data_IF_027684524246
#
_entry.id   IF_027684524246
#
_cell.length_a   1.000
_cell.length_b   1.000
_cell.length_c   1.000
_cell.angle_alpha   90.00
_cell.angle_beta   90.00
_cell.angle_gamma   90.00
#
_symmetry.space_group_name_H-M   'P 1'
#
loop_
_entity.id
_entity.type
_entity.pdbx_description
1 polymer ?
#
# COMPACT_ATOMS: atom_id res chain seq x y z
N UNK A 1 -23.88 5.32 0.98
CA UNK A 1 -23.93 3.64 0.14
C UNK A 1 -25.31 3.26 -0.35
N UNK A 2 -25.93 2.55 -1.55
CA UNK A 2 -27.17 1.82 -1.89
C UNK A 2 -26.65 0.52 -0.58
N UNK A 3 -28.46 0.22 0.06
CA UNK A 3 -28.62 -0.81 0.77
C UNK A 3 -27.85 -1.92 -0.21
N UNK A 4 -28.00 -2.19 -1.45
CA UNK A 4 -27.92 -3.32 -1.88
C UNK A 4 -26.22 -2.95 -2.42
N UNK A 5 -25.72 -2.09 -2.90
CA UNK A 5 -24.25 -2.35 -2.49
C UNK A 5 -23.43 -2.92 -1.40
N UNK A 6 -24.01 -2.52 -0.26
CA UNK A 6 -23.42 -2.42 1.30
C UNK A 6 -23.63 -4.18 1.18
N UNK A 7 -24.73 -4.79 0.86
CA UNK A 7 -24.82 -6.12 0.80
C UNK A 7 -24.62 -6.97 -0.21
N UNK A 8 -23.96 -6.36 -1.33
CA UNK A 8 -23.08 -7.00 -2.14
C UNK A 8 -21.52 -7.19 -1.63
N UNK A 9 -21.18 -6.35 -0.94
CA UNK A 9 -20.19 -6.32 -0.04
C UNK A 9 -20.10 -7.33 1.31
N UNK A 10 -21.08 -7.71 1.95
CA UNK A 10 -21.60 -8.36 2.95
C UNK A 10 -21.32 -9.54 2.12
N UNK A 11 -22.25 -9.84 1.20
CA UNK A 11 -21.85 -11.48 1.12
C UNK A 11 -20.50 -11.39 -0.08
N UNK A 12 -20.10 -10.81 -0.62
CA UNK A 12 -18.51 -10.96 -0.69
C UNK A 12 -17.70 -11.01 0.15
N UNK A 13 -17.57 -10.33 1.29
CA UNK A 13 -16.69 -10.76 2.37
C UNK A 13 -17.26 -12.15 3.13
N UNK A 14 -18.17 -12.34 2.81
CA UNK A 14 -18.61 -14.14 3.75
C UNK A 14 -17.85 -15.01 2.96
N UNK A 15 -17.95 -14.71 1.60
CA UNK A 15 -17.65 -15.84 0.59
C UNK A 15 -15.83 -15.84 0.56
N UNK A 16 -15.36 -14.13 0.82
CA UNK A 16 -13.91 -14.33 1.01
C UNK A 16 -13.22 -14.65 2.71
N UNK A 17 -14.09 -14.76 3.81
CA UNK A 17 -13.91 -15.45 4.76
C UNK A 17 -13.87 -17.14 4.50
N UNK A 18 -15.03 -17.51 4.20
CA UNK A 18 -14.78 -19.14 3.52
C UNK A 18 -13.80 -19.80 3.14
N UNK A 19 -13.16 -19.15 1.98
CA UNK A 19 -11.68 -18.83 1.17
C UNK A 19 -10.75 -19.22 1.70
N UNK A 20 -11.00 -18.03 3.01
CA UNK A 20 -9.93 -17.93 4.04
C UNK A 20 -9.65 -19.36 4.70
N UNK A 21 -10.62 -19.53 5.69
CA UNK A 21 -11.25 -20.74 6.10
C UNK A 21 -10.36 -21.84 5.38
N UNK A 22 -10.82 -22.48 4.38
CA UNK A 22 -9.91 -23.30 3.35
C UNK A 22 -8.94 -23.46 3.21
N UNK A 23 -8.35 -22.06 2.85
CA UNK A 23 -7.00 -21.93 2.58
C UNK A 23 -5.96 -22.36 4.15
N UNK A 24 -6.60 -21.81 5.17
CA UNK A 24 -5.99 -22.24 6.33
C UNK A 24 -5.66 -24.17 6.41
N UNK A 25 -6.67 -24.53 6.04
CA UNK A 25 -6.62 -26.22 6.27
C UNK A 25 -5.85 -26.61 5.56
N UNK A 26 -5.27 -25.81 4.51
CA UNK A 26 -4.45 -26.91 3.68
C UNK A 26 -3.35 -26.33 3.97
N UNK A 27 -2.66 -27.74 3.96
CA UNK A 27 -0.94 -27.94 4.78
C UNK A 27 -0.30 -27.09 3.90
N UNK A 28 0.71 -26.13 4.45
CA UNK A 28 1.71 -25.52 3.33
C UNK A 28 3.37 -25.27 4.27
N UNK A 29 4.23 -26.37 3.68
CA UNK A 29 5.40 -26.11 3.99
C UNK A 29 6.51 -24.83 4.30
N UNK A 30 7.04 -25.05 5.54
CA UNK A 30 8.19 -23.63 5.64
C UNK A 30 8.95 -23.30 3.83
N UNK A 31 8.84 -22.24 4.33
CA UNK A 31 9.65 -21.12 3.00
C UNK A 31 10.67 -21.21 2.92
N UNK A 32 11.62 -22.07 2.21
CA UNK A 32 13.03 -22.10 2.35
C UNK A 32 13.69 -20.79 2.00
N UNK A 33 13.00 -19.38 1.48
CA UNK A 33 13.27 -18.82 1.39
C UNK A 33 12.91 -17.58 1.88
N UNK A 34 12.41 -17.44 2.88
CA UNK A 34 11.88 -16.84 4.32
C UNK A 34 13.08 -15.13 4.23
N UNK A 35 14.26 -15.47 4.57
CA UNK A 35 15.11 -14.56 4.51
C UNK A 35 15.30 -13.83 3.29
N UNK A 36 14.97 -13.99 2.27
CA UNK A 36 14.87 -13.16 0.73
C UNK A 36 13.90 -12.11 0.54
N UNK A 37 13.27 -12.30 1.89
CA UNK A 37 11.82 -11.28 1.60
C UNK A 37 11.98 -9.62 1.74
N UNK A 38 11.19 -8.86 1.34
CA UNK A 38 11.39 -7.30 1.57
C UNK A 38 10.15 -7.04 2.09
N UNK A 39 9.21 -7.88 1.80
CA UNK A 39 7.31 -7.75 2.50
C UNK A 39 7.27 -8.46 2.99
N UNK A 40 6.76 -8.61 4.23
CA UNK A 40 6.56 -9.67 5.05
C UNK A 40 5.16 -9.95 5.69
N UNK A 41 4.12 -10.59 5.30
CA UNK A 41 3.00 -10.39 4.97
C UNK A 41 2.82 -11.62 6.41
N UNK A 42 2.14 -10.94 7.49
CA UNK A 42 1.30 -12.20 8.79
C UNK A 42 -0.08 -12.33 8.70
N UNK A 43 -0.04 -13.79 8.58
CA UNK A 43 -1.49 -14.26 8.13
C UNK A 43 -2.43 -13.71 9.43
N UNK A 44 -3.98 -13.82 9.04
CA UNK A 44 -4.88 -13.33 9.72
C UNK A 44 -5.26 -14.25 10.35
N UNK A 45 -6.66 -14.48 11.18
CA UNK A 45 -7.37 -15.43 11.82
C UNK A 45 -7.98 -15.89 10.72
N UNK A 46 -7.97 -17.34 10.98
CA UNK A 46 -7.81 -18.38 9.81
C UNK A 46 -7.82 -17.94 8.63
N UNK A 47 -6.87 -18.00 8.14
CA UNK A 47 -6.08 -17.57 6.85
C UNK A 47 -4.93 -18.10 6.63
N UNK A 48 -5.04 -19.22 5.50
CA UNK A 48 -3.49 -19.59 5.16
C UNK A 48 -2.91 -19.15 4.20
N UNK A 49 -1.87 -19.20 3.36
CA UNK A 49 -0.78 -18.63 3.08
C UNK A 49 -1.86 -18.76 1.08
N UNK A 50 -2.29 -18.94 0.68
CA UNK A 50 -3.35 -19.39 -0.88
C UNK A 50 -4.12 -18.27 -0.30
N UNK A 51 -4.71 -17.68 0.25
CA UNK A 51 -5.42 -16.96 0.40
C UNK A 51 -4.55 -15.28 -0.01
N UNK A 52 -3.55 -15.20 0.35
CA UNK A 52 -2.79 -14.42 0.30
C UNK A 52 -1.88 -14.24 -1.44
N UNK A 53 -2.41 -15.25 -2.14
CA UNK A 53 -1.75 -15.25 -3.68
C UNK A 53 -2.04 -14.07 -4.35
N UNK A 54 -3.47 -13.49 -4.27
CA UNK A 54 -3.54 -12.47 -5.28
C UNK A 54 -3.00 -11.33 -4.91
N UNK A 55 -2.51 -10.59 -3.37
CA UNK A 55 -1.53 -9.80 -2.65
C UNK A 55 -0.24 -9.98 -3.38
N UNK A 56 0.14 -10.96 -2.89
CA UNK A 56 1.58 -11.90 -3.34
C UNK A 56 1.68 -11.41 -4.43
N UNK A 57 0.96 -11.86 -5.98
CA UNK A 57 1.25 -11.60 -7.31
C UNK A 57 1.30 -10.28 -7.09
N UNK A 58 0.81 -9.71 -6.90
CA UNK A 58 0.22 -8.24 -6.92
C UNK A 58 1.70 -7.28 -6.49
N UNK A 59 2.26 -7.51 -5.58
CA UNK A 59 3.14 -7.33 -4.67
C UNK A 59 4.56 -7.26 -6.19
N UNK A 60 4.60 -8.66 -6.12
CA UNK A 60 5.70 -9.25 -6.94
C UNK A 60 5.44 -8.22 -8.49
N UNK A 61 4.49 -7.79 -8.84
CA UNK A 61 4.58 -7.87 -10.26
C UNK A 61 4.78 -5.77 -9.61
N UNK A 62 4.96 -5.36 -9.11
CA UNK A 62 5.85 -4.40 -8.25
C UNK A 62 7.55 -4.17 -8.23
N UNK A 63 8.00 -5.56 -8.12
CA UNK A 63 9.43 -5.66 -7.95
C UNK A 63 9.77 -6.03 -7.19
N UNK A 64 8.35 -6.26 -5.97
CA UNK A 64 8.53 -6.73 -4.11
C UNK A 64 8.87 -7.96 -4.04
N UNK A 65 9.44 -8.56 -3.24
CA UNK A 65 9.91 -10.07 -2.63
C UNK A 65 9.01 -10.48 -1.79
N UNK A 66 7.66 -10.44 -1.70
CA UNK A 66 6.38 -11.05 -0.75
C UNK A 66 6.77 -12.22 -0.28
N UNK A 67 7.30 -12.58 1.57
CA UNK A 67 7.06 -13.71 2.01
C UNK A 67 5.93 -13.69 2.98
N UNK A 68 5.50 -14.36 3.50
CA UNK A 68 4.07 -15.24 4.55
C UNK A 68 4.78 -15.47 5.34
N UNK A 69 4.72 -15.20 6.77
CA UNK A 69 5.01 -15.23 7.96
C UNK A 69 3.83 -16.07 8.66
N UNK A 70 3.46 -17.33 8.75
CA UNK A 70 2.49 -17.86 9.28
C UNK A 70 2.06 -18.09 10.66
N UNK A 71 0.62 -17.74 10.89
CA UNK A 71 0.34 -18.06 11.92
C UNK A 71 -0.86 -19.32 12.12
N UNK A 72 -0.77 -19.68 13.23
CA UNK A 72 -1.85 -21.21 13.20
C UNK A 72 -3.18 -20.87 12.98
N UNK A 73 -3.98 -21.75 12.18
CA UNK A 73 -5.29 -21.01 11.84
C UNK A 73 -5.85 -21.33 12.78
N UNK A 74 -5.98 -21.74 13.75
CA UNK A 74 -6.60 -21.92 15.18
C UNK A 74 -5.56 -21.88 16.14
N UNK A 75 -5.82 -20.66 16.73
CA UNK A 75 -4.98 -20.23 17.75
C UNK A 75 -5.45 -20.33 19.25
N UNK A 76 -5.69 -21.53 19.91
CA UNK A 76 -6.09 -21.60 21.40
C UNK A 76 -5.23 -21.02 22.54
N UNK A 77 -4.18 -20.62 21.61
CA UNK A 77 -2.81 -20.30 22.74
C UNK A 77 -2.46 -19.46 22.06
N UNK A 78 -2.39 -17.97 22.74
CA UNK A 78 -1.86 -16.76 22.07
C UNK A 78 -0.56 -16.93 22.39
N UNK A 79 -0.25 -17.16 23.43
CA UNK A 79 1.52 -17.22 23.83
C UNK A 79 2.58 -18.36 22.69
N UNK A 80 1.79 -19.71 22.38
CA UNK A 80 2.47 -20.50 21.71
C UNK A 80 2.24 -19.49 20.48
N UNK A 81 1.23 -18.89 19.74
CA UNK A 81 1.28 -18.55 18.45
C UNK A 81 2.30 -17.73 18.33
N UNK A 82 2.30 -16.44 19.12
CA UNK A 82 3.39 -15.53 19.26
C UNK A 82 4.59 -15.97 19.56
N UNK A 83 4.87 -17.23 19.77
CA UNK A 83 6.40 -17.79 19.78
C UNK A 83 6.78 -18.37 18.35
N UNK A 84 5.60 -19.00 17.32
CA UNK A 84 5.73 -19.27 16.51
C UNK A 84 6.23 -18.13 15.22
N UNK A 85 5.32 -16.98 15.42
CA UNK A 85 5.52 -15.80 14.85
C UNK A 85 7.15 -15.37 14.75
N UNK A 86 7.21 -15.39 16.50
CA UNK A 86 8.78 -14.73 16.83
C UNK A 86 10.28 -15.51 16.53
N UNK A 87 9.83 -16.91 16.22
CA UNK A 87 10.71 -18.13 15.60
C UNK A 87 10.49 -17.82 14.17
N UNK A 88 9.82 -17.08 13.30
CA UNK A 88 10.38 -16.74 12.08
C UNK A 88 10.37 -15.69 11.99
N UNK A 89 9.87 -14.22 12.55
CA UNK A 89 11.16 -13.17 12.85
C UNK A 89 12.15 -13.30 12.82
N UNK A 90 13.01 -14.47 13.67
CA UNK A 90 14.40 -14.55 13.88
C UNK A 90 14.86 -15.14 12.64
N UNK A 91 14.10 -15.45 11.22
CA UNK A 91 14.54 -16.02 10.12
C UNK A 91 15.08 -14.58 9.28
N UNK A 92 14.40 -13.46 9.34
CA UNK A 92 14.10 -12.35 8.52
C UNK A 92 14.78 -11.31 8.81
N UNK A 93 15.66 -10.49 7.81
CA UNK A 93 16.98 -9.62 8.01
C UNK A 93 16.03 -8.24 9.33
N UNK A 94 17.13 -7.67 8.99
CA UNK A 94 16.64 -6.59 10.31
C UNK A 94 15.93 -5.48 9.33
N UNK A 95 15.27 -4.55 9.66
CA UNK A 95 14.57 -3.30 9.18
C UNK A 95 13.70 -4.03 8.23
N UNK A 96 12.91 -4.43 8.36
CA UNK A 96 11.95 -5.79 7.24
C UNK A 96 10.52 -5.03 7.65
N UNK A 97 9.44 -4.83 6.70
CA UNK A 97 8.18 -4.21 6.47
C UNK A 97 7.29 -5.42 6.68
N UNK A 98 6.36 -4.84 7.63
CA UNK A 98 5.54 -6.21 7.69
C UNK A 98 4.26 -5.40 7.09
N UNK A 99 3.12 -6.29 6.41
CA UNK A 99 1.81 -6.17 5.99
C UNK A 99 1.28 -7.25 6.87
N UNK A 100 1.03 -6.76 8.72
CA UNK A 100 -0.12 -7.63 9.80
C UNK A 100 -1.92 -7.30 9.20
N UNK A 101 -2.16 -8.80 8.71
CA UNK A 101 -4.17 -8.57 8.49
C UNK A 101 -4.24 -8.94 9.37
N UNK A 102 -5.70 -8.21 9.74
CA UNK A 102 -6.53 -8.31 11.20
C UNK A 102 -5.39 -8.66 12.58
N UNK A 103 -5.88 -9.98 12.52
CA UNK A 103 -5.60 -10.41 14.37
C UNK A 103 -3.95 -10.85 14.04
N UNK A 104 -3.32 -10.62 12.61
CA UNK A 104 -2.22 -10.59 12.63
C UNK A 104 -1.74 -9.88 13.13
N UNK A 105 -1.59 -8.71 12.85
CA UNK A 105 -1.78 -7.45 13.50
C UNK A 105 -1.50 -7.41 14.75
N UNK A 106 -2.66 -7.91 16.01
CA UNK A 106 -2.49 -7.79 17.60
C UNK A 106 -1.38 -8.61 17.28
N UNK A 107 -0.93 -10.41 16.93
CA UNK A 107 0.12 -10.95 17.52
C UNK A 107 1.43 -10.15 17.01
N UNK A 108 1.80 -8.91 16.10
CA UNK A 108 2.86 -8.49 15.79
C UNK A 108 3.19 -7.53 17.23
N UNK A 109 1.88 -7.14 17.90
CA UNK A 109 2.49 -6.15 19.05
C UNK A 109 2.78 -7.34 20.32
N UNK A 110 2.67 -8.28 20.31
CA UNK A 110 2.61 -9.17 21.31
C UNK A 110 4.43 -10.04 21.14
N UNK A 111 4.74 -9.72 19.88
CA UNK A 111 6.21 -10.03 19.68
C UNK A 111 6.96 -9.51 20.67
N UNK A 112 7.87 -10.50 21.53
CA UNK A 112 9.24 -10.22 21.99
C UNK A 112 10.05 -8.91 21.09
N UNK A 113 10.55 -7.78 22.50
CA UNK A 113 11.40 -6.72 21.54
C UNK A 113 12.67 -6.49 20.58
N UNK A 114 13.19 -7.99 20.84
CA UNK A 114 14.21 -8.21 19.98
C UNK A 114 13.70 -8.44 18.38
N UNK A 115 12.34 -8.71 18.47
CA UNK A 115 11.58 -9.49 16.88
C UNK A 115 10.96 -7.88 16.67
N UNK A 116 10.66 -7.11 17.21
CA UNK A 116 9.62 -5.68 16.90
C UNK A 116 10.84 -4.71 16.56
N UNK A 117 11.92 -4.91 16.99
CA UNK A 117 13.32 -4.22 16.86
C UNK A 117 13.36 -4.21 15.12
N UNK A 118 13.46 -5.41 14.48
CA UNK A 118 13.40 -5.39 13.09
C UNK A 118 12.65 -5.38 12.04
N UNK A 119 11.22 -4.79 12.84
CA UNK A 119 9.97 -4.06 12.05
C UNK A 119 10.51 -2.46 11.70
N UNK A 120 11.21 -2.21 10.88
CA UNK A 120 11.03 -0.81 10.08
C UNK A 120 10.16 -0.47 9.74
N UNK A 121 8.89 -0.99 9.70
CA UNK A 121 7.20 -0.61 9.02
C UNK A 121 6.76 -1.48 9.20
N UNK A 122 5.14 -1.28 9.93
CA UNK A 122 4.21 -2.06 10.42
C UNK A 122 3.07 -1.35 9.45
N UNK A 123 2.68 -1.78 8.65
CA UNK A 123 1.55 -1.89 8.14
C UNK A 123 0.21 -2.67 8.64
N UNK A 124 -0.59 -2.55 9.53
CA UNK A 124 -2.21 -3.40 9.72
C UNK A 124 -3.02 -2.82 8.70
N UNK A 125 -4.03 -4.29 8.55
CA UNK A 125 -4.95 -4.14 7.79
C UNK A 125 -6.53 -4.34 8.10
N UNK A 126 -6.94 -4.02 8.51
CA UNK A 126 -8.25 -4.24 9.52
C UNK A 126 -7.57 -4.91 10.59
N UNK A 127 -6.89 -4.64 11.33
CA UNK A 127 -6.49 -5.05 13.09
C UNK A 127 -7.64 -4.35 13.80
N UNK A 128 -7.95 -5.99 14.56
CA UNK A 128 -9.06 -5.00 15.53
C UNK A 128 -7.98 -5.03 16.90
N UNK A 129 -7.57 -3.43 17.17
CA UNK A 129 -7.17 -3.35 17.89
C UNK A 129 -7.06 -3.10 19.38
N UNK A 130 -9.09 -2.85 19.58
CA UNK A 130 -9.34 -3.17 20.99
C UNK A 130 -9.95 -4.81 21.23
N UNK A 131 -9.90 -5.52 20.04
CA UNK A 131 -10.19 -7.24 20.56
C UNK A 131 -11.16 -7.26 19.68
N UNK A 132 -12.01 -8.25 19.96
CA UNK A 132 -13.34 -8.94 19.13
C UNK A 132 -13.98 -9.63 19.92
N UNK A 133 -15.03 -9.35 20.03
CA UNK A 133 -16.16 -10.12 20.76
C UNK A 133 -16.27 -11.64 20.06
N UNK A 134 -16.04 -12.01 19.16
CA UNK A 134 -15.33 -12.81 18.07
C UNK A 134 -14.63 -13.82 19.15
N UNK A 135 -13.49 -13.63 19.69
CA UNK A 135 -12.76 -13.51 20.97
C UNK A 135 -13.14 -14.30 22.57
N UNK A 136 -14.18 -13.79 22.85
CA UNK A 136 -14.78 -13.82 23.57
C UNK A 136 -15.27 -15.37 24.15
N UNK A 137 -15.56 -16.34 22.58
CA UNK A 137 -15.99 -17.83 22.73
C UNK A 137 -14.95 -18.87 22.59
N UNK A 138 -13.62 -18.45 21.93
CA UNK A 138 -12.51 -19.04 22.22
C UNK A 138 -11.47 -18.49 23.72
N UNK A 139 -10.56 -19.92 24.00
CA UNK A 139 -9.67 -19.77 24.82
C UNK A 139 -8.58 -18.77 24.84
N UNK A 140 -8.59 -17.58 24.19
CA UNK A 140 -7.81 -15.98 24.04
C UNK A 140 -8.56 -15.39 24.35
N UNK A 141 -9.05 -15.17 25.35
CA UNK A 141 -9.61 -14.04 26.42
C UNK A 141 -8.79 -13.05 26.39
N UNK A 142 -7.47 -13.03 26.31
CA UNK A 142 -6.58 -12.10 26.60
C UNK A 142 -6.61 -11.28 24.87
N UNK A 143 -7.67 -11.42 24.15
CA UNK A 143 -7.99 -11.09 22.66
C UNK A 143 -9.31 -10.35 22.68
N UNK A 144 -9.85 -10.89 23.82
CA UNK A 144 -11.37 -10.48 23.65
C UNK A 144 -11.51 -8.92 23.57
N UNK A 145 -12.92 -8.36 23.40
CA UNK A 145 -12.83 -6.89 23.10
C UNK A 145 -12.84 -6.31 24.33
N UNK A 146 -11.84 -4.88 24.12
CA UNK A 146 -11.96 -4.04 25.99
C UNK A 146 -11.10 -5.37 27.07
N UNK A 147 -10.35 -6.51 26.80
CA UNK A 147 -9.18 -6.84 27.53
C UNK A 147 -8.68 -5.86 28.25
N UNK A 148 -8.25 -6.04 29.71
CA UNK A 148 -6.95 -5.04 30.14
C UNK A 148 -5.61 -5.63 29.54
N UNK A 149 -5.41 -6.45 29.13
CA UNK A 149 -4.50 -7.31 28.15
C UNK A 149 -4.08 -6.23 27.19
N UNK A 150 -5.36 -5.85 26.37
CA UNK A 150 -4.95 -5.10 25.25
C UNK A 150 -5.05 -3.64 25.48
N UNK A 151 -5.56 -2.98 26.36
CA UNK A 151 -5.25 -2.11 26.81
C UNK A 151 -3.85 -1.73 27.17
N UNK A 152 -3.08 -2.36 27.96
CA UNK A 152 -2.13 -1.86 28.37
C UNK A 152 -1.09 -2.31 27.20
N UNK A 153 -1.15 -2.80 26.31
CA UNK A 153 -0.39 -3.14 25.53
C UNK A 153 -0.59 -2.14 24.19
N UNK A 154 -1.87 -1.42 24.18
CA UNK A 154 -2.32 -0.76 23.11
C UNK A 154 -1.53 0.33 22.44
N UNK A 155 -0.73 1.08 23.03
CA UNK A 155 0.19 1.93 22.98
C UNK A 155 1.83 1.56 22.40
N UNK A 156 1.47 0.53 22.26
CA UNK A 156 2.79 -0.65 22.10
C UNK A 156 3.47 -0.26 20.48
N UNK A 157 2.21 0.15 19.78
CA UNK A 157 2.67 0.32 18.58
C UNK A 157 2.80 2.16 18.41
N UNK A 158 2.92 2.59 19.10
CA UNK A 158 3.40 3.76 19.31
C UNK A 158 4.84 3.85 18.99
N UNK A 159 5.84 2.94 19.37
CA UNK A 159 6.97 3.09 20.02
C UNK A 159 7.41 1.86 18.26
N UNK A 160 6.59 1.86 17.56
CA UNK A 160 7.44 0.77 15.70
C UNK A 160 8.04 2.32 15.36
N UNK A 161 9.05 2.20 14.47
CA UNK A 161 9.59 3.37 13.47
C UNK A 161 8.55 4.00 13.08
N UNK A 162 7.42 3.28 12.15
CA UNK A 162 6.65 3.49 11.23
C UNK A 162 5.67 2.42 11.49
N UNK A 163 4.58 3.07 12.04
CA UNK A 163 3.40 2.27 12.31
C UNK A 163 1.97 2.95 11.62
N UNK A 164 1.58 2.24 10.54
CA UNK A 164 0.27 2.77 9.23
C UNK A 164 -1.01 1.75 9.73
N UNK A 165 -2.05 2.37 10.37
CA UNK A 165 -2.90 1.80 10.25
C UNK A 165 -4.03 1.52 9.43
N UNK A 166 -4.31 0.38 8.44
CA UNK A 166 -5.22 0.99 7.56
C UNK A 166 -6.83 -0.14 7.96
N UNK A 167 -7.60 0.82 7.93
CA UNK A 167 -8.84 0.06 8.32
C UNK A 167 -9.78 -0.02 7.02
N UNK A 168 -10.51 -1.15 6.96
CA UNK A 168 -11.85 -1.36 6.29
C UNK A 168 -12.66 0.15 6.51
N UNK A 169 -13.48 0.01 5.45
CA UNK A 169 -14.50 1.27 5.12
C UNK A 169 -15.81 1.34 5.95
N UNK A 170 -15.93 -0.18 6.05
CA UNK A 170 -17.03 -0.95 6.85
C UNK A 170 -16.33 -2.28 7.56
N UNK A 171 -16.24 -2.54 8.81
CA UNK A 171 -16.24 -4.06 9.48
C UNK A 171 -17.34 -4.69 9.55
N UNK A 172 -17.46 -5.94 9.23
CA UNK A 172 -18.28 -6.89 9.47
C UNK A 172 -18.18 -8.39 10.40
N UNK A 173 -16.94 -8.53 10.29
CA UNK A 173 -16.71 -9.74 11.11
C UNK A 173 -16.39 -9.44 12.40
N UNK A 174 -14.95 -8.50 12.93
CA UNK A 174 -13.85 -8.28 13.80
C UNK A 174 -15.13 -7.20 15.01
N UNK A 175 -16.13 -7.48 15.24
CA UNK A 175 -16.97 -6.61 16.14
C UNK A 175 -16.43 -6.60 17.28
N UNK A 176 -16.53 -5.32 18.02
CA UNK A 176 -17.41 -3.70 17.51
C UNK A 176 -16.44 -3.78 16.13
N UNK A 177 -16.72 -2.79 15.47
CA UNK A 177 -16.67 -2.31 14.48
C UNK A 177 -15.47 -0.97 14.75
N UNK A 178 -15.59 -0.13 16.04
CA UNK A 178 -14.27 0.99 16.74
C UNK A 178 -13.48 0.39 16.72
N UNK A 179 -13.41 -1.37 17.03
CA UNK A 179 -11.83 -1.83 17.53
C UNK A 179 -11.50 -1.76 16.21
N UNK A 180 -11.34 -1.64 15.06
CA UNK A 180 -10.65 -2.03 13.78
C UNK A 180 -9.83 -0.32 13.27
N UNK A 181 -10.13 0.69 14.54
CA UNK A 181 -9.99 1.92 14.27
C UNK A 181 -8.99 2.22 14.89
N UNK A 182 -7.55 2.34 14.91
CA UNK A 182 -6.84 2.81 15.79
C UNK A 182 -6.85 3.81 16.75
N UNK A 183 -7.01 5.34 16.09
CA UNK A 183 -7.53 6.93 16.53
C UNK A 183 -6.07 7.01 16.29
N UNK A 184 -6.27 8.64 16.79
CA UNK A 184 -4.89 9.47 16.90
C UNK A 184 -4.60 9.70 15.22
N UNK A 185 -5.26 10.20 14.49
CA UNK A 185 -5.23 11.04 13.35
C UNK A 185 -4.42 9.98 12.81
N UNK A 186 -3.94 8.48 12.28
CA UNK A 186 -3.44 7.75 11.65
C UNK A 186 -4.16 6.77 10.81
N UNK A 187 -5.62 6.48 11.16
CA UNK A 187 -6.25 5.77 10.41
C UNK A 187 -6.12 6.06 9.09
N UNK A 188 -6.08 4.79 7.89
CA UNK A 188 -6.16 5.58 6.65
C UNK A 188 -7.53 4.46 6.80
N UNK A 189 -8.13 4.59 4.91
CA UNK A 189 -9.44 3.66 4.61
C UNK A 189 -9.36 3.53 3.55
N UNK A 190 -10.27 1.82 3.34
CA UNK A 190 -9.93 1.26 2.10
C UNK A 190 -11.34 2.05 1.90
N UNK A 191 -11.69 1.63 -0.07
CA UNK A 191 -13.04 2.12 -0.39
C UNK A 191 -13.65 1.26 -0.25
N UNK A 192 -13.08 -0.27 -0.37
CA UNK A 192 -13.93 -1.45 -0.34
C UNK A 192 -14.07 -1.81 1.25
N UNK A 193 -15.64 -2.14 2.02
CA UNK A 193 -16.03 -2.73 2.94
C UNK A 193 -15.46 -4.58 3.13
N UNK A 194 -15.63 -4.63 4.25
CA UNK A 194 -15.08 -5.91 4.93
C UNK A 194 -13.11 -6.08 4.89
N UNK A 195 -13.19 -6.53 5.92
CA UNK A 195 -11.87 -7.10 6.68
C UNK A 195 -10.94 -8.08 5.66
N UNK A 196 -11.31 -8.94 5.28
CA UNK A 196 -11.08 -10.10 4.53
C UNK A 196 -10.79 -9.86 3.21
N UNK A 197 -12.05 -8.71 2.62
CA UNK A 197 -11.65 -7.91 1.25
C UNK A 197 -10.52 -7.26 0.60
N UNK A 198 -9.99 -6.54 2.18
CA UNK A 198 -8.77 -5.92 1.75
C UNK A 198 -7.46 -6.41 1.18
N UNK A 199 -7.41 -7.52 1.30
CA UNK A 199 -6.25 -8.61 0.96
C UNK A 199 -6.85 -9.18 -0.20
N UNK A 200 -8.13 -9.26 -0.66
CA UNK A 200 -8.69 -10.05 -1.88
C UNK A 200 -8.79 -8.80 -3.31
N UNK A 201 -9.72 -8.03 -2.68
CA UNK A 201 -10.21 -7.24 -3.89
C UNK A 201 -9.05 -6.25 -4.57
N UNK A 202 -9.30 -5.88 -5.76
CA UNK A 202 -8.05 -5.22 -6.91
C UNK A 202 -7.91 -3.86 -6.55
N UNK A 203 -9.55 -3.34 -6.07
CA UNK A 203 -9.25 -2.16 -5.48
C UNK A 203 -8.51 -2.00 -4.67
N UNK A 204 -8.85 -2.85 -3.26
CA UNK A 204 -8.13 -2.69 -2.04
C UNK A 204 -6.52 -2.83 -1.94
N UNK A 205 -6.42 -4.23 -2.62
CA UNK A 205 -4.97 -4.27 -2.97
C UNK A 205 -4.28 -3.13 -3.93
N UNK A 206 -4.59 -2.36 -4.58
CA UNK A 206 -4.45 -1.52 -5.64
C UNK A 206 -3.88 -0.03 -4.90
N UNK A 207 -5.02 0.33 -3.63
CA UNK A 207 -4.74 0.75 -2.73
C UNK A 207 -3.36 1.08 -1.75
N UNK A 208 -3.54 -0.47 -1.44
CA UNK A 208 -1.46 -0.98 -0.53
C UNK A 208 -0.75 -0.91 -1.60
N UNK A 209 -1.13 -1.34 -3.14
CA UNK A 209 0.47 -1.06 -3.97
C UNK A 209 0.92 0.07 -3.88
N UNK A 210 0.04 1.13 -4.15
CA UNK A 210 0.02 2.79 -4.05
C UNK A 210 1.11 3.63 -2.71
N UNK A 211 0.18 3.20 -1.83
CA UNK A 211 0.69 3.06 -0.39
C UNK A 211 2.37 2.49 -0.31
N UNK A 212 2.59 1.51 -0.63
CA UNK A 212 4.17 0.39 -0.24
C UNK A 212 4.96 1.53 -1.45
N UNK A 213 4.25 1.53 -2.72
CA UNK A 213 5.44 2.54 -3.51
C UNK A 213 5.61 4.06 -3.14
N UNK A 214 4.88 4.28 -2.27
CA UNK A 214 5.35 5.82 -1.60
C UNK A 214 5.83 5.79 -0.63
N UNK A 215 5.59 5.29 0.80
CA UNK A 215 6.04 4.83 1.78
C UNK A 215 7.60 3.83 2.22
N UNK A 216 7.35 2.79 1.25
CA UNK A 216 8.72 1.57 1.17
C UNK A 216 8.86 1.17 -0.30
N UNK A 217 9.49 2.01 -0.84
CA UNK A 217 9.90 1.92 -2.56
C UNK A 217 10.37 0.66 -2.75
N UNK A 218 10.21 -0.76 -3.29
CA UNK A 218 11.02 -1.71 -4.31
C UNK A 218 12.34 -1.18 -4.79
N UNK A 219 13.75 -2.27 -4.67
CA UNK A 219 14.82 -2.06 -5.07
C UNK A 219 14.72 -1.05 -6.54
N UNK A 220 13.60 -2.28 -7.51
CA UNK A 220 13.66 -2.15 -8.52
C UNK A 220 12.76 -0.79 -9.05
N UNK A 221 11.99 -0.14 -8.01
CA UNK A 221 11.71 0.90 -7.74
C UNK A 221 12.08 2.44 -7.82
N UNK A 222 12.94 2.02 -7.20
CA UNK A 222 14.15 3.46 -6.60
C UNK A 222 15.53 3.37 -7.96
N UNK A 223 15.51 2.06 -8.13
CA UNK A 223 16.59 2.17 -9.51
C UNK A 223 15.80 2.59 -11.07
N UNK A 224 14.66 2.38 -10.91
CA UNK A 224 14.00 2.98 -11.99
C UNK A 224 13.63 4.35 -12.14
N UNK A 225 13.67 5.10 -10.86
CA UNK A 225 13.62 6.58 -10.91
C UNK A 225 14.75 7.12 -10.71
N UNK A 226 16.01 6.13 -10.56
CA UNK A 226 17.69 7.16 -10.29
C UNK A 226 17.78 6.84 -11.91
N UNK A 227 17.38 6.12 -13.04
CA UNK A 227 17.65 6.05 -14.50
C UNK A 227 17.21 7.10 -14.79
N UNK A 228 15.26 7.41 -14.65
CA UNK A 228 14.56 7.74 -14.90
C UNK A 228 15.55 9.71 -14.59
N UNK A 229 15.75 10.24 -13.46
CA UNK A 229 16.21 11.16 -13.30
C UNK A 229 17.78 11.48 -14.01
N UNK A 230 18.76 10.31 -14.32
CA UNK A 230 19.80 10.28 -14.81
C UNK A 230 19.12 11.12 -16.15
N UNK A 231 18.71 10.17 -17.52
CA UNK A 231 18.38 10.68 -18.25
C UNK A 231 17.50 11.93 -18.57
N UNK A 232 16.92 12.57 -17.13
CA UNK A 232 16.45 13.92 -17.24
C UNK A 232 17.83 14.89 -17.21
N UNK A 233 18.72 14.40 -16.49
CA UNK A 233 20.09 15.21 -16.49
C UNK A 233 20.55 15.52 -17.35
N UNK A 234 20.66 14.56 -18.23
CA UNK A 234 21.41 14.45 -19.58
C UNK A 234 20.68 15.48 -20.84
N UNK A 235 19.35 15.07 -20.30
CA UNK A 235 19.07 15.88 -21.66
C UNK A 235 18.39 17.55 -21.40
N UNK A 236 18.70 17.85 -20.02
CA UNK A 236 19.06 19.00 -19.32
C UNK A 236 20.40 19.32 -19.73
N UNK A 237 21.20 18.99 -19.74
CA UNK A 237 22.99 19.19 -20.57
C UNK A 237 22.64 18.93 -21.64
N UNK A 238 22.36 18.55 -22.22
CA UNK A 238 22.37 18.70 -24.13
C UNK A 238 21.37 19.57 -24.48
N UNK A 239 20.71 20.02 -24.26
CA UNK A 239 19.75 21.48 -24.44
C UNK A 239 20.59 22.47 -23.79
N UNK A 240 21.69 22.60 -22.81
CA UNK A 240 22.57 23.75 -22.45
C UNK A 240 23.64 23.44 -23.02
N UNK A 241 23.70 23.19 -24.05
CA UNK A 241 25.22 23.51 -25.14
C UNK A 241 24.93 24.42 -26.12
N UNK A 242 25.61 25.42 -26.62
CA UNK A 242 25.45 26.13 -27.62
C UNK A 242 25.73 26.02 -28.52
N UNK A 243 24.72 25.92 -29.70
CA UNK A 243 25.52 25.86 -30.78
C UNK A 243 26.12 26.67 -31.59
N UNK A 244 28.07 26.30 -31.12
CA UNK A 244 28.88 27.33 -31.73
C UNK A 244 28.36 27.38 -33.08
N UNK A 245 27.88 27.94 -34.23
CA UNK A 245 27.63 28.02 -35.46
C UNK A 245 28.97 29.29 -35.92
N UNK A 246 30.13 27.99 -36.30
CA UNK A 246 31.12 28.74 -37.03
C UNK A 246 30.49 28.98 -38.66
N UNK A 247 30.26 30.33 -38.89
CA UNK A 247 30.18 31.08 -40.29
C UNK A 247 31.40 31.42 -40.36
N UNK A 248 32.13 30.66 -41.09
CA UNK A 248 33.22 30.90 -41.70
C UNK A 248 32.76 31.24 -43.14
N UNK A 249 32.45 32.84 -43.10
CA UNK A 249 32.06 33.78 -44.76
C UNK A 249 33.26 34.47 -44.73
N UNK A 250 34.07 34.31 -45.58
CA UNK A 250 35.09 34.95 -46.58
C UNK A 250 34.37 36.16 -47.21
N UNK A 251 35.11 37.17 -46.80
CA UNK A 251 35.11 38.89 -48.00
C UNK A 251 34.51 38.33 -49.72
N UNK A 252 33.63 39.30 -50.00
CA UNK A 252 34.07 40.29 -50.99
C UNK A 252 32.89 41.59 -51.05
N UNK A 253 33.38 42.85 -50.75
CA UNK A 253 32.38 43.86 -51.29
C UNK A 253 33.39 43.85 -52.80
N UNK A 254 33.06 44.83 -54.08
CA UNK A 254 32.53 46.34 -54.10
C UNK A 254 31.32 46.71 -54.56
N UNK A 255 31.05 47.92 -54.10
CA UNK A 255 30.10 49.40 -54.99
C UNK A 255 28.80 48.91 -55.41
N UNK A 256 27.89 50.01 -55.40
CA UNK A 256 27.32 50.41 -56.08
C UNK A 256 26.52 50.53 -57.72
N UNK A 257 25.29 50.29 -57.59
CA UNK A 257 23.82 51.69 -58.00
C UNK A 257 22.49 51.08 -57.81
N UNK A 258 22.03 52.53 -57.96
CA UNK A 258 20.66 53.13 -58.06
C UNK A 258 19.46 52.42 -58.53
N UNK A 259 18.59 52.81 -57.41
CA UNK A 259 17.44 53.35 -57.58
C UNK A 259 15.90 52.24 -57.71
N UNK A 260 15.33 53.04 -56.96
CA UNK A 260 13.56 52.82 -57.30
C UNK A 260 12.66 51.65 -56.89
N UNK A 261 11.77 51.29 -56.31
CA UNK A 261 10.86 52.63 -55.65
C UNK A 261 9.81 51.61 -55.01
N UNK A 262 9.22 52.54 -54.19
CA UNK A 262 7.59 51.97 -53.63
C UNK A 262 7.42 50.92 -52.17
N UNK A 263 7.60 51.55 -51.12
CA UNK A 263 6.45 51.53 -50.32
C UNK A 263 5.04 51.19 -50.48
N UNK A 264 4.09 50.57 -49.64
CA UNK A 264 3.80 50.19 -48.63
C UNK A 264 2.98 49.50 -47.89
N UNK A 265 3.48 48.27 -47.13
CA UNK A 265 2.48 48.11 -45.47
C UNK A 265 1.33 48.53 -45.45
N UNK A 266 0.99 47.90 -44.19
CA UNK A 266 -0.30 47.96 -43.33
C UNK A 266 -1.42 47.32 -44.13
N UNK A 267 -2.36 46.78 -43.14
CA UNK A 267 -2.94 46.77 -41.12
C UNK A 267 -4.17 45.47 -41.31
N UNK A 268 -3.92 44.84 -39.92
CA UNK A 268 -4.30 44.64 -39.07
C UNK A 268 -5.49 44.12 -39.12
N UNK A 269 -5.70 42.63 -38.22
CA UNK A 269 -6.84 42.74 -36.87
C UNK A 269 -8.23 42.48 -37.19
N UNK A 270 -9.12 41.70 -36.40
CA UNK A 270 -9.29 40.75 -35.41
C UNK A 270 -10.59 39.81 -35.04
N UNK A 271 -10.40 39.20 -34.47
CA UNK A 271 -11.53 38.23 -34.02
C UNK A 271 -12.64 38.96 -33.02
N UNK A 272 -13.53 38.41 -33.07
CA UNK A 272 -14.77 38.32 -32.38
C UNK A 272 -15.88 37.30 -31.74
N UNK A 273 -15.90 36.60 -30.90
CA UNK A 273 -16.81 35.67 -30.36
C UNK A 273 -17.97 35.98 -30.43
N UNK A 274 -18.93 34.59 -30.58
CA UNK A 274 -20.10 34.34 -29.83
C UNK A 274 -19.80 32.97 -29.14
N UNK A 275 -20.40 32.69 -28.00
CA UNK A 275 -22.04 32.98 -27.11
C UNK A 275 -22.68 32.40 -26.95
N UNK A 276 -22.75 31.53 -25.78
CA UNK A 276 -23.50 30.57 -25.20
C UNK A 276 -25.07 30.43 -25.29
N UNK A 277 -25.76 29.60 -25.16
CA UNK A 277 -27.34 29.43 -25.10
C UNK A 277 -26.96 27.98 -24.03
N UNK A 278 -28.12 28.47 -22.65
CA UNK A 278 -28.60 27.57 -22.00
C UNK A 278 -29.55 27.27 -21.63
N UNK A 279 -30.46 26.46 -21.66
CA UNK A 279 -31.68 26.20 -20.98
C UNK A 279 -32.40 24.70 -21.03
N UNK A 280 -33.09 23.80 -20.15
CA UNK A 280 -34.03 24.58 -18.64
C UNK A 280 -34.82 23.13 -17.99
N UNK A 281 -34.06 22.96 -17.02
CA UNK A 281 -35.36 21.67 -16.59
C UNK A 281 -36.62 21.67 -16.88
N UNK A 282 -37.67 20.51 -16.86
CA UNK A 282 -38.43 19.93 -16.41
C UNK A 282 -38.58 18.85 -16.12
#
# INVERSE_FOLDING_TARGET
MSFFRTFFYFLSEILEFILSVISSLIPSGKDPNLSRGDIYIVTGFLSGPLFYRKLCKALEAKGYQPRILKIPAFFLNTKKTVEVLAKQMDQIPAKSVLIAHNTGGLLTLLLPDRSRQKIRGLVTLGTPFRGSYLFSIFPVSGLRYGSPYLQELFKTFLFMDRFHPLSPMKEFIFLPASSSIYGEERDLWFDIPGNYNQVRKSENIRTILEFLVFHYPSDVAKESERVAMAALHEKLISQKKPQIAIKKKRVTAPTTKKRTSASPKKKSKVIPKKAVQKKTKR
#
